data_IF_610278293849
#
_entry.id   IF_610278293849
#
_cell.length_a   1.000
_cell.length_b   1.000
_cell.length_c   1.000
_cell.angle_alpha   90.00
_cell.angle_beta   90.00
_cell.angle_gamma   90.00
#
_symmetry.space_group_name_H-M   'P 1'
#
loop_
_entity.id
_entity.type
_entity.pdbx_description
1 polymer ?
#
# COMPACT_ATOMS: atom_id res chain seq x y z
N UNK A 1 -36.13 -69.40 -24.83
CA UNK A 1 -35.89 -67.78 -25.23
C UNK A 1 -35.60 -66.95 -24.28
N UNK A 2 -34.30 -66.61 -24.12
CA UNK A 2 -33.50 -65.59 -22.63
C UNK A 2 -33.87 -63.98 -22.96
N UNK A 3 -34.28 -63.46 -21.75
CA UNK A 3 -35.14 -62.16 -21.77
C UNK A 3 -33.02 -61.61 -21.22
N UNK A 4 -32.50 -60.56 -22.32
CA UNK A 4 -31.26 -59.92 -21.48
C UNK A 4 -31.93 -58.58 -20.84
N UNK A 5 -31.45 -58.45 -19.61
CA UNK A 5 -31.37 -57.24 -19.14
C UNK A 5 -30.38 -56.39 -19.51
N UNK A 6 -30.51 -54.83 -19.67
CA UNK A 6 -29.37 -54.43 -19.96
C UNK A 6 -29.71 -52.75 -19.18
N UNK A 7 -29.29 -52.52 -18.63
CA UNK A 7 -29.30 -51.35 -17.62
C UNK A 7 -28.24 -50.80 -17.12
N UNK A 8 -27.81 -50.00 -17.58
CA UNK A 8 -26.31 -49.15 -18.37
C UNK A 8 -26.48 -48.34 -17.19
N UNK A 9 -26.36 -47.94 -16.00
CA UNK A 9 -25.82 -46.68 -15.13
C UNK A 9 -24.85 -46.03 -15.65
N UNK A 10 -25.07 -44.57 -16.39
CA UNK A 10 -23.76 -43.64 -16.71
C UNK A 10 -23.90 -43.02 -15.68
N UNK A 11 -22.80 -42.98 -15.18
CA UNK A 11 -22.35 -42.57 -13.14
C UNK A 11 -21.56 -41.40 -14.28
N UNK A 12 -21.61 -40.01 -14.41
CA UNK A 12 -21.56 -38.92 -14.45
C UNK A 12 -20.49 -38.63 -13.63
N UNK A 13 -19.59 -38.89 -13.59
CA UNK A 13 -18.37 -38.08 -12.31
C UNK A 13 -17.77 -36.15 -13.04
N UNK A 14 -18.69 -35.83 -12.33
CA UNK A 14 -18.38 -34.17 -12.55
C UNK A 14 -17.21 -34.02 -11.58
N UNK A 15 -15.92 -34.10 -12.76
CA UNK A 15 -14.77 -33.94 -12.12
C UNK A 15 -14.42 -32.47 -11.70
N UNK A 16 -14.92 -31.71 -11.10
CA UNK A 16 -14.59 -30.40 -11.17
C UNK A 16 -13.31 -30.37 -10.70
N UNK A 17 -12.59 -30.24 -11.78
CA UNK A 17 -10.85 -29.98 -11.82
C UNK A 17 -10.74 -28.52 -11.27
N UNK A 18 -10.44 -28.85 -9.80
CA UNK A 18 -9.92 -26.94 -9.09
C UNK A 18 -8.36 -26.98 -9.54
N UNK A 19 -9.07 -26.05 -10.78
CA UNK A 19 -7.89 -25.28 -10.91
C UNK A 19 -7.46 -23.97 -9.94
N UNK A 20 -5.66 -24.84 -9.38
CA UNK A 20 -5.30 -24.18 -8.28
C UNK A 20 -4.83 -22.90 -9.86
N UNK A 21 -5.30 -21.72 -9.57
CA UNK A 21 -4.69 -20.36 -10.01
C UNK A 21 -4.07 -20.68 -9.09
N UNK A 22 -2.64 -20.55 -8.75
CA UNK A 22 -1.45 -19.81 -8.50
C UNK A 22 -1.82 -18.35 -8.37
N UNK A 23 -3.08 -17.53 -7.85
CA UNK A 23 -2.87 -16.71 -7.86
C UNK A 23 -1.85 -15.44 -7.38
N UNK A 24 -0.82 -15.55 -8.68
CA UNK A 24 0.49 -14.23 -8.09
C UNK A 24 -0.39 -13.48 -6.93
N UNK A 25 -0.16 -13.20 -5.61
CA UNK A 25 -0.59 -12.15 -5.25
C UNK A 25 0.14 -11.41 -5.85
N UNK A 26 -0.41 -9.70 -5.75
CA UNK A 26 -0.35 -8.81 -6.24
C UNK A 26 -0.74 -7.57 -5.27
N UNK A 27 0.32 -6.58 -5.15
CA UNK A 27 -0.12 -5.47 -3.79
C UNK A 27 -1.45 -4.91 -4.81
N UNK A 28 -2.33 -4.85 -4.29
CA UNK A 28 -3.48 -3.85 -4.40
C UNK A 28 -3.53 -2.75 -4.67
N UNK A 29 -4.32 -2.33 -5.65
CA UNK A 29 -4.15 -0.64 -5.84
C UNK A 29 -5.36 0.04 -4.75
N UNK A 30 -5.66 -0.58 -3.88
CA UNK A 30 -6.48 -0.44 -2.52
C UNK A 30 -5.88 -0.53 -1.04
N UNK A 31 -4.83 -1.31 -1.34
CA UNK A 31 -3.87 -1.66 0.33
C UNK A 31 -3.72 -0.01 1.08
N UNK A 32 -3.81 -0.77 2.16
CA UNK A 32 -2.76 0.04 3.55
C UNK A 32 -1.73 -0.51 3.90
N UNK A 33 -0.70 0.03 3.60
CA UNK A 33 0.89 -0.36 4.08
C UNK A 33 0.69 0.16 5.75
N UNK A 34 0.44 -0.95 6.50
CA UNK A 34 0.44 -0.41 8.25
C UNK A 34 1.78 -0.25 8.72
N UNK A 35 2.23 0.98 9.51
CA UNK A 35 3.51 1.08 10.16
C UNK A 35 3.48 0.29 11.56
N UNK A 36 4.20 -0.48 11.38
CA UNK A 36 4.60 -1.57 12.53
C UNK A 36 5.86 -0.50 13.70
N UNK A 37 5.80 -1.13 14.73
CA UNK A 37 7.19 -0.26 15.79
C UNK A 37 8.37 -0.47 15.04
N UNK A 38 9.64 0.36 14.89
CA UNK A 38 10.99 0.16 14.44
C UNK A 38 10.83 0.46 12.88
N UNK A 39 10.07 0.94 12.68
CA UNK A 39 10.01 1.75 10.79
C UNK A 39 10.44 3.00 11.66
N UNK A 40 11.61 3.78 10.42
CA UNK A 40 11.78 5.00 11.21
C UNK A 40 12.23 5.74 9.65
N UNK A 41 12.93 7.11 10.01
CA UNK A 41 13.19 7.89 9.06
C UNK A 41 14.69 8.34 9.63
N UNK A 42 15.45 8.90 9.03
CA UNK A 42 16.69 9.43 9.20
C UNK A 42 17.30 10.36 8.11
N UNK A 43 18.00 11.81 8.49
CA UNK A 43 18.65 12.54 7.91
C UNK A 43 20.56 12.38 7.54
N UNK A 44 20.90 12.14 6.78
CA UNK A 44 22.39 12.54 7.12
C UNK A 44 23.16 13.91 7.49
N UNK A 45 23.47 13.77 8.62
CA UNK A 45 23.53 15.16 9.30
C UNK A 45 24.73 15.57 10.02
N UNK A 46 26.22 14.02 9.51
CA UNK A 46 27.20 14.29 9.37
C UNK A 46 28.43 13.70 8.13
N UNK A 47 27.09 13.35 7.04
CA UNK A 47 27.67 13.45 5.65
C UNK A 47 28.62 12.24 5.57
N UNK A 48 28.21 11.17 5.95
CA UNK A 48 28.74 10.31 6.15
C UNK A 48 28.73 9.08 5.31
N UNK A 49 27.12 9.27 4.61
CA UNK A 49 26.52 8.88 3.84
C UNK A 49 25.24 7.22 4.52
N UNK A 50 26.14 7.41 5.69
CA UNK A 50 25.02 6.02 6.31
C UNK A 50 24.08 6.88 7.64
N UNK A 51 22.63 6.14 7.19
CA UNK A 51 21.66 7.23 7.88
C UNK A 51 21.30 4.90 8.20
N UNK A 52 21.18 5.18 9.83
CA UNK A 52 20.88 3.77 10.72
C UNK A 52 19.59 3.71 11.00
N UNK A 53 18.95 2.52 11.50
CA UNK A 53 18.12 2.86 12.63
C UNK A 53 18.40 3.25 13.95
N UNK A 54 19.64 3.14 14.28
CA UNK A 54 20.16 4.10 15.70
C UNK A 54 20.45 5.22 15.42
N UNK A 55 20.58 5.40 14.71
CA UNK A 55 20.10 7.08 14.12
C UNK A 55 19.26 8.07 13.95
N UNK A 56 18.64 7.30 13.59
CA UNK A 56 16.63 7.65 12.53
C UNK A 56 16.26 7.98 13.63
N UNK A 57 15.15 8.91 14.07
CA UNK A 57 14.08 9.31 14.31
C UNK A 57 12.86 8.07 13.77
N UNK A 58 12.75 7.35 14.94
CA UNK A 58 11.56 6.75 15.05
C UNK A 58 9.90 6.94 14.46
N UNK A 59 8.96 6.60 13.90
CA UNK A 59 7.90 6.72 13.43
C UNK A 59 6.65 5.84 14.25
N UNK A 60 5.74 6.31 14.61
CA UNK A 60 4.80 5.39 14.43
C UNK A 60 3.49 5.51 13.62
N UNK A 61 3.06 4.78 13.62
CA UNK A 61 1.20 4.49 12.67
C UNK A 61 0.63 5.92 13.05
N UNK A 62 -0.05 6.32 11.72
CA UNK A 62 -1.48 7.80 11.98
C UNK A 62 -2.48 6.21 10.85
N UNK A 63 -2.09 6.73 9.64
CA UNK A 63 -2.87 5.87 8.54
C UNK A 63 -1.78 4.69 7.86
N UNK A 64 -1.02 5.05 8.01
CA UNK A 64 0.19 3.78 6.92
C UNK A 64 -0.16 4.59 5.62
N UNK A 65 0.77 3.80 4.81
CA UNK A 65 0.14 4.84 3.19
C UNK A 65 -0.53 4.01 2.37
N UNK A 66 -1.79 4.64 1.73
CA UNK A 66 -2.60 4.30 0.65
C UNK A 66 -2.42 4.16 -0.40
N UNK A 67 -1.91 2.77 -0.43
CA UNK A 67 -1.58 2.59 -2.33
C UNK A 67 -2.92 3.36 -3.53
N UNK A 68 -2.21 4.08 -4.15
CA UNK A 68 -3.09 4.30 -5.19
C UNK A 68 -4.03 5.85 -4.38
N UNK A 69 -3.67 6.42 -3.92
CA UNK A 69 -4.59 7.75 -3.39
C UNK A 69 -3.70 8.68 -2.63
N UNK A 70 -3.49 9.58 -2.85
CA UNK A 70 -2.74 11.21 -2.44
C UNK A 70 -3.27 11.38 -1.01
N UNK A 71 -2.36 11.41 0.07
CA UNK A 71 -2.59 12.20 1.45
C UNK A 71 -2.04 13.01 2.03
N UNK A 72 -2.45 14.18 1.06
CA UNK A 72 -2.30 15.34 1.14
C UNK A 72 -2.85 16.02 2.61
N UNK A 73 -2.11 17.08 2.55
CA UNK A 73 -2.35 17.93 4.28
C UNK A 73 -2.90 19.25 3.65
N UNK A 74 -3.85 20.39 4.28
CA UNK A 74 -4.08 21.81 3.78
C UNK A 74 -3.37 22.76 5.15
N UNK A 75 -3.12 22.30 5.81
CA UNK A 75 -2.37 23.11 7.04
C UNK A 75 -1.70 22.68 8.35
N UNK A 76 -0.93 23.34 9.29
CA UNK A 76 0.11 22.62 10.05
C UNK A 76 -0.32 20.74 10.52
N UNK A 77 0.38 20.12 10.13
CA UNK A 77 0.13 18.56 10.23
C UNK A 77 0.02 18.12 11.17
N UNK A 78 0.23 18.51 12.66
CA UNK A 78 0.18 17.15 13.94
C UNK A 78 -1.14 17.29 14.53
N UNK A 79 -2.66 17.79 13.95
CA UNK A 79 -3.46 17.10 14.25
C UNK A 79 -4.51 16.66 12.82
N UNK A 80 -3.66 16.36 11.70
CA UNK A 80 -4.44 15.83 10.38
C UNK A 80 -4.77 14.39 10.47
N UNK A 81 -6.04 13.96 10.55
CA UNK A 81 -6.08 12.64 9.82
C UNK A 81 -5.53 12.41 8.95
N UNK A 82 -4.92 12.72 7.74
CA UNK A 82 -4.61 12.28 6.43
C UNK A 82 -3.41 12.04 6.33
N UNK A 83 -2.29 12.25 7.16
CA UNK A 83 -0.94 11.81 7.14
C UNK A 83 -0.38 10.19 7.46
N UNK A 84 0.48 10.03 6.51
CA UNK A 84 1.24 8.65 7.02
C UNK A 84 1.29 8.35 8.47
N UNK A 85 2.24 9.04 9.04
CA UNK A 85 2.38 8.86 10.22
C UNK A 85 2.87 10.04 10.70
N UNK A 86 3.18 9.33 12.50
CA UNK A 86 3.68 11.19 12.99
C UNK A 86 4.71 10.48 13.89
N UNK A 87 6.27 11.30 14.42
CA UNK A 87 7.20 11.29 14.71
C UNK A 87 7.51 11.23 16.38
N UNK A 88 8.00 9.90 16.93
CA UNK A 88 8.15 10.11 18.13
C UNK A 88 9.21 10.96 18.69
N UNK A 89 8.37 11.73 19.54
CA UNK A 89 9.25 12.97 20.26
C UNK A 89 9.34 14.20 19.58
N UNK A 90 9.05 14.33 18.43
CA UNK A 90 8.72 16.02 17.36
C UNK A 90 7.29 15.89 16.96
N UNK A 91 6.62 16.78 16.74
CA UNK A 91 5.72 17.17 16.10
C UNK A 91 5.35 16.88 14.40
N UNK A 92 6.75 16.24 13.81
CA UNK A 92 6.46 16.03 12.69
C UNK A 92 6.03 14.69 11.82
N UNK A 93 5.63 14.55 10.38
CA UNK A 93 4.99 13.69 9.86
C UNK A 93 5.43 13.75 8.62
N UNK A 94 4.85 12.61 7.80
CA UNK A 94 5.09 12.39 6.41
C UNK A 94 3.77 12.08 6.13
N UNK A 95 3.54 12.42 4.63
CA UNK A 95 2.16 12.87 3.97
C UNK A 95 2.59 13.09 2.38
N UNK A 96 1.79 12.41 1.13
CA UNK A 96 2.11 12.39 -0.41
C UNK A 96 1.20 13.54 -0.76
N UNK A 97 1.79 14.66 -1.82
CA UNK A 97 1.15 15.18 -2.60
C UNK A 97 0.05 14.56 -4.06
N UNK A 98 0.57 13.61 -4.11
CA UNK A 98 0.35 13.01 -5.25
C UNK A 98 -0.02 11.18 -4.47
N UNK A 99 -0.70 10.49 -5.79
CA UNK A 99 -0.89 8.83 -5.18
C UNK A 99 0.21 7.94 -5.51
N UNK A 100 0.33 7.21 -4.09
CA UNK A 100 1.22 6.09 -4.01
C UNK A 100 1.25 4.97 -5.13
N UNK A 101 1.31 4.93 -6.01
CA UNK A 101 0.94 4.08 -7.19
C UNK A 101 1.85 2.93 -7.18
N UNK A 102 1.20 2.16 -8.30
CA UNK A 102 2.00 0.71 -8.08
C UNK A 102 3.01 0.70 -8.89
N UNK A 103 4.16 0.58 -9.88
CA UNK A 103 4.85 1.34 -10.81
C UNK A 103 4.88 -0.30 -11.47
N UNK A 104 5.81 -1.45 -10.66
CA UNK A 104 6.00 -2.87 -10.73
C UNK A 104 5.50 -3.44 -10.27
N UNK A 105 5.31 -4.68 -9.81
CA UNK A 105 4.86 -6.00 -9.12
C UNK A 105 5.72 -7.32 -9.83
N UNK A 106 6.38 -7.96 -9.34
CA UNK A 106 6.96 -9.21 -9.98
C UNK A 106 6.04 -10.60 -9.25
N UNK A 107 5.51 -10.37 -8.54
CA UNK A 107 4.15 -11.39 -8.14
C UNK A 107 4.93 -12.31 -6.72
N UNK A 108 5.97 -12.00 -6.77
CA UNK A 108 7.26 -12.76 -5.77
C UNK A 108 7.80 -11.95 -4.51
N UNK A 109 7.03 -10.99 -4.15
CA UNK A 109 7.05 -10.04 -2.60
C UNK A 109 8.11 -9.19 -3.51
N UNK A 110 8.28 -8.61 -4.43
CA UNK A 110 9.11 -7.16 -4.81
C UNK A 110 8.01 -6.01 -5.58
N UNK A 111 8.07 -4.98 -5.15
CA UNK A 111 6.68 -4.32 -5.62
C UNK A 111 7.60 -3.08 -5.75
N UNK A 112 7.29 -2.13 -6.59
CA UNK A 112 8.05 -0.50 -6.76
C UNK A 112 6.75 0.13 -6.58
N UNK A 113 6.63 1.69 -5.53
CA UNK A 113 5.90 2.40 -5.51
C UNK A 113 6.27 3.93 -6.30
N UNK A 114 5.61 4.44 -6.43
CA UNK A 114 6.24 6.09 -7.13
C UNK A 114 5.48 6.33 -5.79
N UNK A 115 6.63 7.42 -4.49
CA UNK A 115 6.47 8.28 -3.91
C UNK A 115 7.37 9.44 -4.65
N UNK A 116 7.47 9.80 -5.35
CA UNK A 116 7.74 11.31 -5.83
C UNK A 116 6.96 12.58 -5.73
N UNK A 117 5.79 12.31 -4.53
CA UNK A 117 4.99 12.87 -4.38
C UNK A 117 5.05 13.05 -2.53
N UNK A 118 6.27 12.30 -1.66
CA UNK A 118 6.96 12.05 -0.78
C UNK A 118 6.88 13.65 -0.43
N UNK A 119 6.76 14.18 0.91
CA UNK A 119 6.84 15.33 1.46
C UNK A 119 6.82 14.70 3.36
N UNK A 120 7.89 16.12 4.03
CA UNK A 120 7.88 15.97 4.95
C UNK A 120 7.30 17.20 5.90
N UNK A 121 6.65 17.36 6.73
CA UNK A 121 7.21 18.49 7.59
C UNK A 121 7.58 18.34 9.32
N UNK A 122 8.36 19.19 9.11
CA UNK A 122 9.58 19.43 10.39
C UNK A 122 8.84 19.84 11.71
N UNK A 123 8.61 20.49 11.31
CA UNK A 123 7.08 21.22 12.44
C UNK A 123 7.50 22.62 12.08
N UNK A 124 8.11 23.59 10.88
CA UNK A 124 8.76 24.39 10.49
C UNK A 124 7.84 25.14 9.52
N UNK A 125 8.43 23.98 7.93
CA UNK A 125 7.86 23.95 7.07
C UNK A 125 7.77 22.74 6.35
N UNK A 126 7.17 22.52 4.86
CA UNK A 126 7.02 21.31 4.25
C UNK A 126 8.50 21.20 3.85
N UNK A 127 9.73 20.31 3.35
CA UNK A 127 10.35 19.36 3.00
C UNK A 127 10.00 18.82 1.90
N UNK A 128 10.00 19.06 0.93
CA UNK A 128 9.98 18.12 -0.48
C UNK A 128 11.18 17.16 -0.48
N UNK A 129 10.60 15.72 -0.59
CA UNK A 129 11.39 14.60 -0.91
C UNK A 129 11.37 13.98 -2.16
N UNK A 130 10.74 14.11 -3.17
CA UNK A 130 10.08 13.35 -4.28
C UNK A 130 11.39 12.61 -5.46
N UNK A 131 12.49 13.24 -4.89
CA UNK A 131 13.81 13.63 -5.85
C UNK A 131 14.79 13.23 -5.20
N UNK A 132 16.47 12.80 -5.94
CA UNK A 132 17.40 12.58 -5.59
C UNK A 132 18.03 11.22 -4.96
N UNK A 133 17.78 10.30 -5.27
CA UNK A 133 17.80 8.99 -4.68
C UNK A 133 19.46 8.93 -4.41
N UNK A 134 20.11 8.87 -3.35
CA UNK A 134 21.76 8.91 -3.37
C UNK A 134 22.29 7.51 -3.22
N UNK A 135 20.52 6.12 -2.90
CA UNK A 135 21.59 5.16 -2.64
C UNK A 135 21.58 4.26 -3.56
N UNK A 136 22.37 3.66 -4.19
CA UNK A 136 22.82 2.65 -5.84
C UNK A 136 21.38 1.58 -5.76
N UNK A 137 21.08 1.70 -6.85
CA UNK A 137 19.71 0.71 -7.02
C UNK A 137 18.25 1.15 -6.94
N UNK A 138 18.46 3.09 -6.34
CA UNK A 138 16.96 3.73 -6.04
C UNK A 138 17.07 4.22 -7.08
N UNK A 139 15.46 4.74 -7.68
CA UNK A 139 15.49 5.87 -8.61
C UNK A 139 14.42 7.15 -7.77
N UNK A 140 15.03 8.10 -8.57
CA UNK A 140 14.41 9.46 -8.07
C UNK A 140 12.63 9.39 -7.80
N UNK A 141 12.00 8.98 -7.00
CA UNK A 141 10.43 9.23 -6.06
C UNK A 141 10.09 7.94 -6.39
N UNK A 142 11.12 6.98 -6.43
CA UNK A 142 10.92 5.38 -6.64
C UNK A 142 11.26 4.75 -4.90
N UNK A 143 9.78 4.40 -4.23
CA UNK A 143 9.88 3.12 -2.92
C UNK A 143 10.22 1.50 -3.62
N UNK A 144 11.14 0.99 -3.09
CA UNK A 144 11.12 -0.53 -3.07
C UNK A 144 10.40 -0.71 -1.82
N UNK A 145 9.10 -2.19 -2.22
CA UNK A 145 8.71 -2.68 -1.14
C UNK A 145 9.12 -4.17 -1.35
N UNK A 146 9.44 -4.69 -0.33
CA UNK A 146 10.06 -6.46 -0.08
C UNK A 146 8.97 -6.78 0.75
N UNK A 147 8.29 -7.60 0.20
CA UNK A 147 7.51 -8.61 0.94
C UNK A 147 7.75 -9.96 1.36
N UNK A 148 6.92 -10.49 2.37
CA UNK A 148 7.96 -11.48 3.16
C UNK A 148 7.27 -12.91 1.76
N UNK A 149 6.34 -12.95 1.61
CA UNK A 149 5.67 -13.75 -0.18
C UNK A 149 5.68 -13.48 -1.19
N UNK A 150 4.12 -12.10 -1.21
CA UNK A 150 3.77 -11.72 -2.27
C UNK A 150 3.04 -10.80 -2.32
N UNK A 151 3.02 -10.01 -1.19
CA UNK A 151 2.83 -8.68 -1.00
C UNK A 151 0.47 -8.64 -1.12
N UNK A 152 0.34 -9.85 -0.40
CA UNK A 152 -1.11 -10.00 -0.06
C UNK A 152 -1.50 -9.33 1.06
N UNK A 153 -2.90 -9.35 1.16
CA UNK A 153 -2.93 -8.79 2.06
C UNK A 153 -3.11 -10.02 3.59
N UNK A 154 -2.47 -8.98 4.53
CA UNK A 154 -1.79 -9.83 5.67
C UNK A 154 -0.56 -10.23 6.07
N UNK A 155 0.44 -9.88 4.53
CA UNK A 155 1.72 -10.28 4.14
C UNK A 155 2.91 -9.04 5.29
N UNK A 156 3.50 -9.10 5.92
CA UNK A 156 4.75 -8.53 6.15
C UNK A 156 5.58 -7.99 4.79
N UNK A 157 6.31 -6.62 5.16
CA UNK A 157 7.08 -5.85 4.38
C UNK A 157 7.84 -5.14 5.11
N UNK A 158 8.56 -4.96 4.49
CA UNK A 158 9.86 -3.68 4.37
C UNK A 158 9.89 -2.71 3.03
N UNK A 159 9.59 -1.42 3.36
CA UNK A 159 9.59 -0.26 2.26
C UNK A 159 10.75 0.32 2.65
N UNK A 160 11.78 0.31 1.59
CA UNK A 160 12.96 1.52 1.53
C UNK A 160 13.16 2.71 0.94
N UNK A 161 13.10 3.84 1.01
CA UNK A 161 13.03 4.83 0.27
C UNK A 161 14.35 5.78 0.70
N UNK A 162 14.75 6.58 -0.68
CA UNK A 162 16.08 7.33 -0.56
C UNK A 162 15.71 8.61 -1.15
N UNK A 163 16.26 9.65 -0.83
CA UNK A 163 15.70 10.99 -1.02
C UNK A 163 17.06 11.86 -0.67
N UNK A 164 17.03 12.83 -1.67
CA UNK A 164 17.65 14.31 -0.91
C UNK A 164 17.11 15.64 -0.97
N UNK A 165 17.26 16.03 -0.22
CA UNK A 165 16.62 17.03 0.56
C UNK A 165 17.36 18.33 -0.91
N UNK A 166 16.29 18.96 -1.56
CA UNK A 166 16.66 19.95 -2.45
C UNK A 166 17.75 20.87 -2.29
N UNK A 167 18.85 21.08 -2.77
CA UNK A 167 19.95 22.13 -2.46
C UNK A 167 19.01 23.42 -2.28
N UNK A 168 18.08 23.61 -3.10
CA UNK A 168 16.98 25.04 -3.01
C UNK A 168 16.20 25.00 -1.75
N UNK A 169 15.88 24.13 -0.82
CA UNK A 169 14.80 23.63 -0.02
C UNK A 169 15.55 25.30 0.94
N UNK A 170 14.64 26.15 1.75
CA UNK A 170 15.04 26.96 2.81
C UNK A 170 15.24 26.05 4.21
N UNK A 171 15.05 24.83 4.49
CA UNK A 171 15.50 24.52 5.27
C UNK A 171 16.99 24.54 5.33
N UNK A 172 17.45 23.76 6.94
CA UNK A 172 19.00 23.82 7.04
C UNK A 172 19.21 22.02 7.21
N UNK A 173 18.57 21.81 6.20
CA UNK A 173 18.84 20.49 5.75
C UNK A 173 18.60 20.19 3.77
N UNK A 174 19.02 21.18 3.76
CA UNK A 174 19.19 21.33 1.74
C UNK A 174 20.71 20.41 2.00
N UNK A 175 20.00 19.97 0.32
CA UNK A 175 21.33 18.50 0.12
C UNK A 175 21.56 17.60 0.98
N UNK A 176 21.28 17.61 2.55
CA UNK A 176 21.21 16.26 3.20
C UNK A 176 20.13 14.74 2.20
N UNK A 177 21.03 13.92 2.64
CA UNK A 177 20.43 12.54 2.31
C UNK A 177 19.58 12.18 3.24
N UNK A 178 18.25 11.89 2.44
CA UNK A 178 17.66 11.01 3.71
C UNK A 178 16.77 9.67 3.29
N UNK A 179 16.49 9.11 4.42
CA UNK A 179 16.20 7.41 4.36
C UNK A 179 14.74 7.46 5.31
N UNK A 180 13.69 6.70 4.73
CA UNK A 180 12.57 6.22 4.88
C UNK A 180 12.67 4.62 4.94
N UNK A 181 12.29 4.20 6.42
CA UNK A 181 12.17 2.61 6.41
C UNK A 181 11.08 2.41 6.74
N UNK A 182 10.24 1.81 6.54
CA UNK A 182 8.81 1.66 7.18
C UNK A 182 8.92 -0.54 6.99
N UNK A 183 8.51 -0.71 8.08
CA UNK A 183 8.09 -2.14 8.14
C UNK A 183 6.35 -2.28 8.89
N UNK A 184 6.12 -3.37 8.55
CA UNK A 184 4.65 -3.93 8.45
C UNK A 184 3.51 -4.57 7.95
N UNK A 185 2.63 -4.49 8.20
CA UNK A 185 1.67 -5.34 7.16
C UNK A 185 0.54 -4.78 6.54
N UNK A 186 0.74 -5.46 5.36
CA UNK A 186 -0.55 -5.19 4.39
C UNK A 186 -1.43 -5.28 4.90
N UNK A 187 -2.93 -4.52 4.31
CA UNK A 187 -4.78 -4.69 4.60
C UNK A 187 -5.16 -4.21 3.50
N UNK A 188 -5.88 -4.50 3.44
CA UNK A 188 -7.26 -4.16 3.30
C UNK A 188 -7.87 -2.85 3.47
N UNK A 189 -8.76 -1.50 2.68
CA UNK A 189 -8.82 -0.66 2.74
C UNK A 189 -10.91 -1.33 3.36
N UNK A 190 -11.45 -1.62 4.33
CA UNK A 190 -12.57 -1.73 4.83
C UNK A 190 -13.89 -1.04 3.62
N UNK A 191 -13.37 -1.48 2.90
CA UNK A 191 -14.74 -1.20 1.98
C UNK A 191 -16.26 -1.04 2.45
N UNK A 192 -16.64 -0.06 2.60
CA UNK A 192 -18.21 0.43 3.56
C UNK A 192 -19.16 -0.43 3.17
N UNK A 193 -19.85 -0.74 4.24
CA UNK A 193 -21.03 -1.53 4.14
C UNK A 193 -21.43 -1.16 2.99
N UNK A 194 -21.90 -0.21 2.52
CA UNK A 194 -22.48 0.40 1.45
C UNK A 194 -22.43 -0.65 -0.07
N UNK A 195 -21.00 -0.86 0.01
CA UNK A 195 -21.13 -2.01 -1.08
C UNK A 195 -22.00 -2.89 -1.31
N UNK A 196 -22.12 -3.73 -0.03
CA UNK A 196 -22.69 -5.40 0.29
C UNK A 196 -24.24 -4.52 0.05
N UNK A 197 -24.54 -3.47 1.25
CA UNK A 197 -25.94 -2.84 0.66
C UNK A 197 -26.53 -2.66 -0.88
N UNK A 198 -25.57 -1.92 -1.47
CA UNK A 198 -25.97 -1.75 -2.49
C UNK A 198 -25.46 -3.13 -3.55
N UNK A 199 -24.80 -3.77 -3.35
CA UNK A 199 -25.39 -5.11 -3.94
C UNK A 199 -26.16 -6.37 -4.23
N UNK A 200 -26.80 -6.09 -2.45
CA UNK A 200 -28.06 -6.99 -1.98
C UNK A 200 -29.00 -5.87 -2.82
N UNK A 201 -29.64 -4.65 -2.06
CA UNK A 201 -30.34 -3.99 -2.80
C UNK A 201 -30.60 -4.12 -4.39
N UNK A 202 -29.60 -4.44 -5.29
CA UNK A 202 -29.66 -4.03 -6.75
C UNK A 202 -29.89 -5.96 -7.08
N UNK A 203 -29.61 -7.10 -6.39
CA UNK A 203 -30.14 -8.66 -6.66
C UNK A 203 -32.07 -8.46 -6.23
N UNK A 204 -32.22 -7.71 -4.72
CA UNK A 204 -33.40 -7.41 -4.17
C UNK A 204 -34.48 -6.88 -5.60
N UNK A 205 -33.87 -5.57 -6.00
CA UNK A 205 -34.82 -5.27 -7.35
C UNK A 205 -34.51 -5.85 -8.49
N UNK A 206 -33.57 -6.73 -8.78
CA UNK A 206 -33.41 -7.61 -10.42
C UNK A 206 -34.46 -8.61 -9.86
N UNK A 207 -34.50 -9.26 -8.86
CA UNK A 207 -35.97 -10.16 -7.96
C UNK A 207 -37.04 -9.68 -8.49
N UNK A 208 -37.50 -8.44 -7.85
CA UNK A 208 -38.62 -7.88 -8.19
C UNK A 208 -39.32 -7.24 -8.97
N UNK A 209 -38.54 -7.07 -10.17
CA UNK A 209 -38.44 -6.68 -11.87
C UNK A 209 -38.88 -8.14 -12.69
N UNK A 210 -38.37 -9.46 -12.72
CA UNK A 210 -38.78 -10.65 -12.70
C UNK A 210 -39.83 -11.43 -11.95
N UNK A 211 -40.37 -11.32 -11.25
CA UNK A 211 -41.98 -11.37 -10.54
C UNK A 211 -42.83 -10.54 -11.53
N UNK A 212 -42.84 -9.28 -12.04
CA UNK A 212 -44.23 -8.69 -12.59
C UNK A 212 -44.27 -9.13 -14.31
N UNK A 213 -43.24 -10.15 -14.75
CA UNK A 213 -43.47 -11.16 -16.20
C UNK A 213 -44.04 -12.03 -16.34
N UNK A 214 -44.41 -12.69 -14.96
CA UNK A 214 -45.06 -14.33 -15.40
C UNK A 214 -46.61 -14.06 -15.14
N UNK A 215 -47.52 -13.25 -15.62
CA UNK A 215 -48.51 -12.91 -15.41
C UNK A 215 -49.22 -13.36 -16.75
N UNK A 216 -49.01 -14.43 -17.48
CA UNK A 216 -50.03 -15.07 -18.87
C UNK A 216 -50.37 -16.44 -18.69
#
# INVERSE_FOLDING_TARGET
MKKMNLTAAIALSLSAGMMSSSANAALASNAVLNINPGSYFGLDLDGDGQISAQSGTLISQSQGIRVGTAQSITVPPASQPSVIDIWQGSPGTHWTDSPANILSDNGQGTVTLDLSGLNMWDGIQNIFLGSGAWETGFTDGIAQLNCNTDCSFGDSYTLSYFATVPTNDPSDFAGMAYTLQLEGRISAVPVPAAVWLFGSGLLGLAGFLRRRNTTL
#
